data_IF_271227277488
#
_entry.id   IF_271227277488
#
_cell.length_a   1.000
_cell.length_b   1.000
_cell.length_c   1.000
_cell.angle_alpha   90.00
_cell.angle_beta   90.00
_cell.angle_gamma   90.00
#
_symmetry.space_group_name_H-M   'P 1'
#
loop_
_entity.id
_entity.type
_entity.pdbx_description
1 polymer ?
#
# COMPACT_ATOMS: atom_id res chain seq x y z
N UNK A 1 -8.88 4.15 37.49
CA UNK A 1 -10.09 4.88 36.34
C UNK A 1 -11.38 3.46 35.74
N UNK A 2 -12.44 3.43 35.68
CA UNK A 2 -13.18 3.27 34.87
C UNK A 2 -13.28 2.81 33.34
N UNK A 3 -13.44 1.84 33.03
CA UNK A 3 -13.14 2.12 31.35
C UNK A 3 -13.98 2.90 30.64
N UNK A 4 -15.28 3.33 31.20
CA UNK A 4 -15.91 4.48 30.76
C UNK A 4 -15.21 6.26 30.86
N UNK A 5 -14.64 6.51 32.02
CA UNK A 5 -13.97 7.19 32.13
C UNK A 5 -12.12 7.66 31.68
N UNK A 6 -11.79 6.38 30.83
CA UNK A 6 -10.87 6.52 29.98
C UNK A 6 -11.40 7.06 28.22
N UNK A 7 -12.56 6.45 28.33
CA UNK A 7 -12.98 6.27 26.90
C UNK A 7 -13.32 8.21 27.22
N UNK A 8 -13.83 8.79 27.60
CA UNK A 8 -14.50 9.86 27.56
C UNK A 8 -13.29 10.77 27.89
N UNK A 9 -12.17 10.33 28.36
CA UNK A 9 -10.93 11.44 28.78
C UNK A 9 -10.23 11.31 27.19
N UNK A 10 -10.40 10.54 26.56
CA UNK A 10 -9.58 9.82 24.83
C UNK A 10 -10.49 10.77 24.19
N UNK A 11 -11.92 10.70 24.03
CA UNK A 11 -12.75 11.54 23.74
C UNK A 11 -12.60 12.71 23.56
N UNK A 12 -12.37 13.49 24.78
CA UNK A 12 -12.57 14.95 24.56
C UNK A 12 -10.50 15.52 24.63
N UNK A 13 -9.73 14.69 24.72
CA UNK A 13 -8.20 14.49 24.21
C UNK A 13 -8.06 14.92 22.60
N UNK A 14 -8.63 13.83 21.84
CA UNK A 14 -8.78 13.66 20.12
C UNK A 14 -9.66 14.93 19.84
N UNK A 15 -10.49 15.36 21.01
CA UNK A 15 -11.74 16.61 19.91
C UNK A 15 -10.94 17.75 20.19
N UNK A 16 -9.91 17.93 21.41
CA UNK A 16 -8.90 19.00 21.63
C UNK A 16 -8.20 19.32 20.62
N UNK A 17 -7.80 18.14 20.51
CA UNK A 17 -6.03 17.55 19.31
C UNK A 17 -6.52 17.42 17.92
N UNK A 18 -7.98 18.15 17.49
CA UNK A 18 -8.27 17.79 16.17
C UNK A 18 -7.77 16.14 15.39
N UNK A 19 -8.05 15.53 15.95
CA UNK A 19 -7.88 13.96 16.01
C UNK A 19 -6.18 13.41 16.41
N UNK A 20 -5.89 13.78 17.25
CA UNK A 20 -4.77 13.83 17.59
C UNK A 20 -4.85 14.07 19.23
N UNK A 21 -3.97 12.71 19.60
CA UNK A 21 -3.49 13.02 20.97
C UNK A 21 -2.27 11.90 21.43
N UNK A 22 -1.60 12.05 22.79
CA UNK A 22 -0.42 11.33 23.12
C UNK A 22 -1.19 10.57 24.35
N UNK A 23 -0.37 9.31 24.80
CA UNK A 23 -0.63 8.77 25.67
C UNK A 23 1.07 8.70 26.56
N UNK A 24 0.86 9.56 27.51
CA UNK A 24 1.84 9.88 28.70
C UNK A 24 1.91 8.75 29.72
N UNK A 25 3.06 7.17 29.61
CA UNK A 25 2.73 6.67 30.83
C UNK A 25 3.71 6.81 31.57
N UNK A 26 5.00 7.26 31.19
CA UNK A 26 6.15 8.11 32.45
C UNK A 26 6.72 9.59 31.78
N UNK A 27 7.58 10.01 32.30
CA UNK A 27 7.93 11.42 31.72
C UNK A 27 9.00 10.73 30.46
N UNK A 28 9.53 9.64 30.21
CA UNK A 28 10.00 9.43 29.21
C UNK A 28 9.19 8.44 28.08
N UNK A 29 8.08 8.18 28.40
CA UNK A 29 7.66 7.23 27.43
C UNK A 29 6.05 8.00 27.02
N UNK A 30 6.15 8.05 26.11
CA UNK A 30 5.35 8.96 24.82
C UNK A 30 4.38 8.11 24.05
N UNK A 31 3.60 7.67 23.76
CA UNK A 31 2.91 6.95 22.59
C UNK A 31 1.74 7.96 21.70
N UNK A 32 1.97 8.47 20.59
CA UNK A 32 1.23 8.90 19.76
C UNK A 32 0.60 8.34 19.26
N UNK A 33 -1.07 9.25 18.88
CA UNK A 33 -2.05 8.65 18.13
C UNK A 33 -2.80 9.61 17.56
N UNK A 34 -3.12 8.79 16.40
CA UNK A 34 -3.80 9.98 15.71
C UNK A 34 -5.26 9.27 14.76
N UNK A 35 -6.56 9.90 14.53
CA UNK A 35 -7.56 9.43 13.69
C UNK A 35 -7.49 9.89 12.71
N UNK A 36 -6.85 10.96 11.77
CA UNK A 36 -5.94 11.42 10.70
C UNK A 36 -5.41 10.41 10.23
N UNK A 37 -5.06 10.52 8.72
CA UNK A 37 -4.16 10.10 7.85
C UNK A 37 -2.95 11.21 8.32
N UNK A 38 -2.59 11.33 9.61
CA UNK A 38 -1.14 11.80 9.88
C UNK A 38 -0.32 11.14 10.64
N UNK A 39 0.67 10.38 10.51
CA UNK A 39 1.75 9.97 11.18
C UNK A 39 2.05 11.07 12.04
N UNK A 40 1.24 10.58 13.63
CA UNK A 40 1.62 11.54 14.87
C UNK A 40 3.25 11.88 15.14
N UNK A 41 3.98 11.13 14.60
CA UNK A 41 5.34 11.01 15.54
C UNK A 41 6.43 11.88 14.47
N UNK A 42 5.94 11.93 13.05
CA UNK A 42 6.80 12.85 12.44
C UNK A 42 5.62 13.81 11.46
N UNK A 43 4.51 14.21 11.67
CA UNK A 43 3.23 14.98 11.06
C UNK A 43 3.39 15.02 9.36
N UNK A 44 3.67 13.28 9.08
CA UNK A 44 3.34 13.58 7.34
C UNK A 44 2.23 13.05 7.28
N UNK A 45 1.19 13.58 6.58
CA UNK A 45 0.02 13.52 5.88
C UNK A 45 0.36 12.36 4.68
N UNK A 46 -0.69 11.56 5.19
CA UNK A 46 -0.82 9.82 4.00
C UNK A 46 -1.90 10.54 3.04
N UNK A 47 -1.99 10.09 1.55
CA UNK A 47 -3.53 10.60 0.71
C UNK A 47 -4.78 9.71 1.49
N UNK A 48 -5.85 10.09 1.05
CA UNK A 48 -6.72 8.89 1.01
C UNK A 48 -6.11 7.77 -0.33
N UNK A 49 -6.23 6.05 0.21
CA UNK A 49 -6.61 5.01 -0.27
C UNK A 49 -8.08 4.90 -1.51
N UNK A 50 -7.52 5.26 -2.13
CA UNK A 50 -8.90 4.72 -3.06
C UNK A 50 -8.42 4.07 -4.07
N UNK A 51 -9.44 3.26 -5.27
CA UNK A 51 -8.51 2.34 -6.08
C UNK A 51 -7.70 2.50 -7.02
N UNK A 52 -7.79 4.14 -7.39
CA UNK A 52 -7.18 4.78 -8.44
C UNK A 52 -5.76 4.87 -8.15
N UNK A 53 -5.32 5.05 -6.52
CA UNK A 53 -3.87 5.06 -5.69
C UNK A 53 -3.41 3.70 -6.25
N UNK A 54 -3.59 2.57 -6.23
CA UNK A 54 -3.32 1.15 -6.58
C UNK A 54 -3.01 0.78 -8.27
N UNK A 55 -3.60 1.69 -9.28
CA UNK A 55 -3.24 1.51 -10.85
C UNK A 55 -1.76 2.86 -11.17
N UNK A 56 -0.96 1.81 -11.69
CA UNK A 56 0.05 2.34 -12.39
C UNK A 56 -0.32 3.07 -13.71
N UNK A 57 -1.91 2.94 -14.07
CA UNK A 57 -2.19 3.72 -15.22
C UNK A 57 -2.80 5.20 -14.90
N UNK A 58 -3.04 4.98 -13.11
CA UNK A 58 -3.52 6.26 -12.74
C UNK A 58 -2.52 7.53 -12.38
N UNK A 59 -3.05 8.60 -13.07
CA UNK A 59 -1.64 9.65 -12.29
C UNK A 59 -1.28 9.68 -10.74
N UNK A 60 -2.71 9.48 -9.97
CA UNK A 60 -2.27 9.30 -8.14
C UNK A 60 -1.71 7.63 -8.09
N UNK A 61 -1.88 7.14 -9.00
CA UNK A 61 -1.29 5.62 -8.57
C UNK A 61 0.30 5.77 -8.83
N UNK A 62 0.49 5.89 -9.90
CA UNK A 62 1.88 5.65 -11.32
C UNK A 62 3.35 6.66 -10.41
N UNK A 63 3.63 5.66 -10.44
CA UNK A 63 5.69 6.08 -10.18
C UNK A 63 5.63 7.41 -11.18
N UNK A 64 5.90 8.77 -10.55
CA UNK A 64 5.67 9.70 -11.41
C UNK A 64 6.93 10.08 -12.29
N UNK A 65 7.95 9.18 -11.89
CA UNK A 65 9.19 9.68 -12.23
C UNK A 65 9.19 8.09 -13.96
N UNK A 66 9.16 7.23 -13.94
CA UNK A 66 8.74 6.77 -15.30
C UNK A 66 7.02 6.60 -15.29
N UNK A 67 6.11 7.65 -15.31
CA UNK A 67 4.84 7.29 -15.33
C UNK A 67 4.31 6.04 -15.36
N UNK A 68 4.68 5.06 -14.27
CA UNK A 68 3.81 4.23 -14.34
C UNK A 68 4.40 2.77 -15.28
N UNK A 69 5.28 3.09 -16.17
CA UNK A 69 6.14 1.98 -17.28
C UNK A 69 7.04 1.21 -16.15
N UNK A 70 7.55 1.47 -15.25
CA UNK A 70 8.52 0.31 -14.52
C UNK A 70 9.89 0.52 -14.94
N UNK A 71 9.83 0.64 -16.42
CA UNK A 71 11.53 1.19 -17.19
C UNK A 71 11.43 2.57 -17.90
N UNK A 72 12.53 3.38 -17.88
CA UNK A 72 13.21 4.34 -18.81
C UNK A 72 13.11 4.16 -19.93
N UNK A 73 12.20 5.01 -20.97
CA UNK A 73 12.71 4.75 -22.05
C UNK A 73 13.30 6.23 -23.16
N UNK A 74 13.79 6.00 -23.95
CA UNK A 74 14.33 6.95 -24.71
C UNK A 74 13.69 8.49 -24.75
N UNK A 75 12.58 8.43 -24.98
CA UNK A 75 11.46 9.31 -25.12
C UNK A 75 10.64 9.73 -23.94
N UNK A 76 11.21 9.58 -22.98
CA UNK A 76 11.03 10.10 -21.21
C UNK A 76 11.99 10.99 -21.10
N UNK A 77 13.32 10.57 -21.07
CA UNK A 77 14.36 11.54 -20.95
C UNK A 77 13.83 12.72 -21.10
N UNK A 78 13.57 13.82 -22.18
CA UNK A 78 12.75 14.69 -22.32
C UNK A 78 12.48 15.64 -20.76
N UNK A 79 11.45 14.67 -20.38
CA UNK A 79 10.27 14.84 -19.09
C UNK A 79 11.45 14.54 -17.85
N UNK A 80 12.15 14.22 -17.56
CA UNK A 80 12.88 13.64 -16.55
C UNK A 80 13.64 15.27 -16.00
N UNK A 81 13.72 15.51 -15.17
CA UNK A 81 14.33 16.78 -14.03
C UNK A 81 15.55 16.48 -14.74
N UNK A 82 15.93 18.17 -14.58
CA UNK A 82 17.20 18.20 -15.22
C UNK A 82 18.40 17.58 -14.38
N UNK A 83 17.83 18.03 -13.04
CA UNK A 83 19.11 17.26 -11.93
C UNK A 83 18.90 16.23 -11.89
N UNK A 84 19.49 15.12 -12.75
CA UNK A 84 19.92 13.65 -12.15
C UNK A 84 20.75 13.13 -13.35
N UNK A 85 21.93 11.83 -13.65
CA UNK A 85 22.19 11.64 -14.53
C UNK A 85 21.42 10.45 -15.02
N UNK A 86 20.37 11.34 -16.23
CA UNK A 86 19.29 10.62 -16.84
C UNK A 86 19.68 9.69 -18.01
N UNK A 87 21.00 10.84 -18.52
CA UNK A 87 21.44 10.83 -19.57
C UNK A 87 22.31 9.58 -19.51
N UNK A 88 23.12 9.06 -18.70
CA UNK A 88 23.37 7.63 -18.04
C UNK A 88 22.65 6.78 -18.17
N UNK A 89 21.24 6.57 -18.03
CA UNK A 89 20.39 5.38 -18.34
C UNK A 89 19.69 5.10 -19.58
N UNK A 90 20.02 3.90 -19.90
CA UNK A 90 20.19 3.07 -21.08
C UNK A 90 18.49 3.01 -21.30
N UNK A 91 18.30 2.76 -22.75
CA UNK A 91 16.67 2.29 -22.83
C UNK A 91 16.34 1.11 -22.32
N UNK A 92 14.90 1.52 -21.88
CA UNK A 92 14.66 0.05 -21.18
C UNK A 92 14.68 -0.42 -19.56
N UNK A 93 15.82 0.11 -19.01
CA UNK A 93 16.52 0.09 -17.76
C UNK A 93 15.55 0.38 -16.93
N UNK A 94 15.39 -0.75 -16.05
CA UNK A 94 14.67 -0.41 -14.36
C UNK A 94 14.42 1.25 -13.94
N UNK A 95 13.25 1.79 -13.96
CA UNK A 95 13.20 2.83 -13.11
C UNK A 95 13.86 2.93 -11.97
N UNK A 96 14.84 3.74 -11.43
CA UNK A 96 15.39 3.91 -10.33
C UNK A 96 14.76 4.10 -8.91
N UNK A 97 13.55 4.46 -9.39
CA UNK A 97 12.36 5.35 -8.12
C UNK A 97 11.57 4.50 -7.95
N UNK A 98 11.19 3.32 -8.78
CA UNK A 98 10.49 2.38 -7.98
C UNK A 98 10.64 1.05 -8.24
N UNK A 99 12.18 0.90 -8.39
CA UNK A 99 12.91 -0.39 -8.60
C UNK A 99 11.57 -1.61 -9.51
N UNK A 100 10.88 -0.86 -10.81
CA UNK A 100 10.45 -1.80 -11.49
C UNK A 100 8.66 -1.90 -11.28
N UNK A 101 8.29 -1.60 -9.88
CA UNK A 101 7.32 -1.77 -8.99
C UNK A 101 5.89 -0.72 -9.96
N UNK A 102 6.52 0.12 -10.64
CA UNK A 102 5.26 0.71 -11.33
C UNK A 102 4.56 1.65 -10.54
N UNK A 103 4.23 1.95 -9.15
CA UNK A 103 3.44 2.70 -8.51
C UNK A 103 4.80 3.63 -8.21
N UNK A 104 3.66 4.77 -7.24
CA UNK A 104 4.11 6.09 -6.38
C UNK A 104 4.74 4.89 -4.67
N UNK A 105 5.53 5.76 -4.05
CA UNK A 105 6.40 5.56 -2.23
C UNK A 105 5.08 5.40 -1.54
N UNK A 106 4.05 5.74 -2.04
CA UNK A 106 2.73 5.56 -0.99
C UNK A 106 2.12 4.36 -0.77
N UNK A 107 1.87 4.07 -2.13
CA UNK A 107 1.09 2.99 -2.81
C UNK A 107 1.77 1.73 -3.09
N UNK A 108 3.22 1.74 -3.05
CA UNK A 108 4.31 0.79 -2.44
C UNK A 108 4.50 -0.12 -1.28
N UNK A 109 4.10 0.75 -0.25
CA UNK A 109 4.06 0.92 0.86
C UNK A 109 3.01 -0.06 1.70
N UNK A 110 1.91 -0.29 1.07
CA UNK A 110 0.87 -0.42 1.34
C UNK A 110 0.51 -2.01 1.72
N UNK A 111 -0.02 -2.66 2.65
CA UNK A 111 0.61 -4.30 2.30
C UNK A 111 -0.67 -5.10 3.16
N UNK A 112 -0.90 -6.29 2.84
CA UNK A 112 -1.82 -6.92 3.09
C UNK A 112 -1.37 -7.92 3.78
N UNK A 113 -1.88 -8.14 5.14
CA UNK A 113 -1.97 -9.15 6.05
C UNK A 113 -2.13 -10.55 5.94
N UNK A 114 -1.77 -11.60 5.95
CA UNK A 114 -2.37 -12.90 6.47
C UNK A 114 -2.41 -13.12 7.76
N UNK A 115 -3.02 -13.96 8.45
CA UNK A 115 -3.33 -14.44 10.43
C UNK A 115 -1.90 -15.41 10.69
N UNK A 116 -1.17 -15.55 9.80
CA UNK A 116 0.31 -16.07 9.92
C UNK A 116 1.35 -14.99 10.27
N UNK A 117 1.33 -13.40 9.92
CA UNK A 117 1.75 -12.08 9.79
C UNK A 117 2.68 -12.01 8.42
N UNK A 118 2.62 -12.90 7.91
CA UNK A 118 3.15 -12.68 6.54
C UNK A 118 2.18 -11.53 5.73
N UNK A 119 3.18 -10.23 5.60
CA UNK A 119 2.87 -9.20 5.06
C UNK A 119 3.15 -9.06 3.45
N UNK A 120 2.25 -8.85 2.28
CA UNK A 120 2.80 -8.64 0.98
C UNK A 120 2.22 -7.11 0.52
N UNK A 121 3.18 -6.20 -0.43
CA UNK A 121 2.36 -4.81 -1.36
C UNK A 121 1.90 -5.59 -2.21
N UNK A 122 1.20 -4.77 -3.37
CA UNK A 122 0.43 -4.77 -4.46
C UNK A 122 1.37 -5.36 -5.51
N UNK A 123 2.46 -4.96 -5.63
CA UNK A 123 3.71 -5.26 -6.40
C UNK A 123 4.14 -6.79 -6.32
N UNK A 124 4.33 -7.26 -4.91
CA UNK A 124 4.94 -8.65 -4.37
C UNK A 124 4.47 -9.59 -4.35
N UNK A 125 2.64 -8.74 -4.34
CA UNK A 125 1.58 -9.95 -5.07
C UNK A 125 1.51 -10.13 -6.39
N UNK A 126 1.91 -9.15 -7.00
CA UNK A 126 1.58 -9.38 -8.51
C UNK A 126 2.76 -10.46 -9.11
N UNK A 127 3.90 -10.41 -8.11
CA UNK A 127 5.10 -11.12 -8.38
C UNK A 127 4.82 -12.35 -8.30
N UNK A 128 4.16 -13.06 -7.51
CA UNK A 128 3.61 -14.35 -7.20
C UNK A 128 3.15 -15.00 -8.07
N UNK A 129 3.24 -16.24 -8.66
CA UNK A 129 2.27 -17.26 -9.39
C UNK A 129 1.08 -17.45 -8.90
N UNK A 130 -0.16 -17.57 -10.13
CA UNK A 130 -1.93 -17.86 -9.32
C UNK A 130 -1.86 -18.63 -8.36
N UNK A 131 -1.09 -19.94 -8.46
CA UNK A 131 -1.52 -20.52 -7.14
C UNK A 131 -1.47 -20.31 -5.45
N UNK A 132 -0.09 -19.28 -5.63
CA UNK A 132 -0.07 -19.03 -4.57
C UNK A 132 -0.22 -17.38 -4.20
N UNK A 133 -0.59 -16.79 -4.99
CA UNK A 133 -1.68 -15.56 -4.80
C UNK A 133 -3.36 -16.17 -4.13
N UNK A 134 -3.84 -17.43 -4.65
CA UNK A 134 -4.98 -17.75 -4.08
C UNK A 134 -4.63 -18.12 -2.31
N UNK A 135 -3.73 -19.10 -2.03
CA UNK A 135 -3.21 -19.17 -1.39
C UNK A 135 -3.23 -17.92 0.02
N UNK A 136 -2.28 -17.00 -0.33
CA UNK A 136 -2.05 -15.53 0.40
C UNK A 136 -3.67 -14.99 0.32
N UNK A 137 -4.23 -15.33 -0.59
CA UNK A 137 -5.56 -14.26 -0.50
C UNK A 137 -6.81 -15.26 0.24
N UNK A 138 -6.47 -16.43 0.50
CA UNK A 138 -7.53 -17.03 1.70
C UNK A 138 -6.92 -17.17 2.65
N UNK A 139 -6.09 -16.52 2.93
CA UNK A 139 -5.25 -16.70 4.37
C UNK A 139 -5.03 -15.10 5.48
N UNK A 140 -5.84 -14.19 4.42
CA UNK A 140 -5.37 -12.74 5.13
C UNK A 140 -6.76 -12.76 6.23
N UNK A 141 -6.00 -11.77 6.80
CA UNK A 141 -6.52 -11.58 8.51
C UNK A 141 -7.17 -10.05 7.52
N UNK A 142 -8.46 -10.55 7.69
CA UNK A 142 -9.72 -9.83 7.82
C UNK A 142 -10.41 -9.62 8.75
N UNK A 143 -10.62 -8.06 9.11
CA UNK A 143 -11.38 -7.49 10.14
C UNK A 143 -13.20 -7.68 9.84
N UNK A 144 -13.64 -7.83 10.45
CA UNK A 144 -15.60 -8.08 10.59
C UNK A 144 -16.15 -6.67 9.74
N UNK A 145 -15.24 -5.50 9.72
CA UNK A 145 -15.70 -4.70 8.36
C UNK A 145 -15.49 -5.04 7.20
N UNK A 146 -14.28 -5.39 7.03
CA UNK A 146 -13.50 -5.76 5.31
C UNK A 146 -14.26 -7.06 4.90
N UNK A 147 -14.90 -8.21 5.83
CA UNK A 147 -15.74 -9.43 5.39
C UNK A 147 -16.28 -9.19 4.68
N UNK A 148 -17.49 -8.37 4.70
CA UNK A 148 -18.64 -8.81 3.29
C UNK A 148 -17.81 -8.41 1.82
N UNK A 149 -16.85 -7.60 2.22
CA UNK A 149 -15.80 -7.13 0.65
C UNK A 149 -15.05 -8.26 0.37
N UNK A 150 -13.80 -9.20 1.29
CA UNK A 150 -13.28 -10.11 1.06
C UNK A 150 -13.61 -11.95 1.10
N UNK A 151 -15.24 -11.59 1.01
CA UNK A 151 -16.58 -12.71 0.82
C UNK A 151 -16.15 -12.84 -0.15
N UNK A 152 -16.69 -11.70 -1.26
CA UNK A 152 -17.49 -11.50 -2.61
C UNK A 152 -15.87 -10.97 -3.21
N UNK A 153 -14.79 -10.63 -2.90
CA UNK A 153 -14.06 -10.19 -3.88
C UNK A 153 -12.99 -11.00 -4.19
N UNK A 154 -12.58 -12.07 -2.74
CA UNK A 154 -11.84 -13.57 -3.26
C UNK A 154 -12.04 -14.18 -4.02
N UNK A 155 -13.48 -14.90 -3.71
CA UNK A 155 -13.59 -15.77 -4.51
C UNK A 155 -13.74 -15.53 -5.86
N UNK A 156 -13.82 -14.36 -6.50
CA UNK A 156 -14.12 -13.78 -7.98
C UNK A 156 -12.51 -14.16 -8.47
N UNK A 157 -11.67 -12.88 -7.58
CA UNK A 157 -10.06 -13.55 -7.89
C UNK A 157 -9.95 -15.12 -8.18
N UNK A 158 -9.80 -15.65 -6.98
CA UNK A 158 -9.56 -17.19 -6.82
C UNK A 158 -10.40 -17.75 -8.31
N UNK A 159 -11.22 -17.54 -8.86
CA UNK A 159 -11.91 -18.21 -9.75
C UNK A 159 -11.33 -18.06 -11.54
N UNK A 160 -10.78 -16.59 -11.04
CA UNK A 160 -10.14 -16.56 -12.11
C UNK A 160 -8.53 -16.81 -12.54
N UNK A 161 -7.88 -16.72 -11.21
CA UNK A 161 -6.75 -17.57 -11.37
C UNK A 161 -6.90 -18.66 -11.63
N UNK A 162 -7.64 -19.61 -11.32
CA UNK A 162 -7.76 -20.90 -11.24
C UNK A 162 -8.13 -21.52 -13.01
N UNK A 163 -8.55 -20.29 -13.60
CA UNK A 163 -9.32 -20.61 -14.65
C UNK A 163 -7.49 -20.58 -15.67
N UNK A 164 -6.61 -19.57 -15.03
CA UNK A 164 -5.27 -19.71 -16.02
C UNK A 164 -4.28 -20.81 -15.76
N UNK A 165 -4.31 -21.59 -14.36
CA UNK A 165 -3.45 -22.62 -14.13
C UNK A 165 -4.42 -24.03 -15.19
N UNK A 166 -6.13 -23.87 -15.13
CA UNK A 166 -6.85 -24.78 -15.88
C UNK A 166 -6.09 -24.97 -17.48
N UNK A 167 -5.66 -23.63 -17.60
CA UNK A 167 -5.32 -23.29 -19.04
C UNK A 167 -3.77 -23.59 -19.26
N UNK A 168 -2.94 -24.06 -18.24
CA UNK A 168 -1.44 -23.72 -18.14
C UNK A 168 -0.99 -22.77 -18.17
N UNK A 169 -1.48 -21.48 -17.91
CA UNK A 169 -0.85 -20.55 -17.35
C UNK A 169 -0.61 -19.98 -16.54
N UNK A 170 0.00 -20.84 -15.63
CA UNK A 170 0.27 -20.94 -13.70
C UNK A 170 1.92 -20.41 -13.72
N UNK A 171 2.46 -20.20 -14.89
CA UNK A 171 3.81 -19.69 -14.78
C UNK A 171 3.64 -17.65 -15.16
N UNK A 172 2.40 -17.43 -15.07
CA UNK A 172 2.65 -16.55 -15.77
C UNK A 172 2.77 -15.27 -14.04
N UNK A 173 3.21 -14.47 -13.79
CA UNK A 173 3.72 -13.92 -13.21
C UNK A 173 3.75 -11.88 -12.93
#
# INVERSE_FOLDING_TARGET
PSIAHLKSSIDLALKIGKGRCVLIESQENETWFSTTRIDPANGTAYPELEPSFFSWNSAKGMCTYCKGYGKIYDWMKEDLPASGDWWKIQDGTTCPKCEGQRLNSVARHVFLETTKDIRLTLPQLLSLPPTEVIDFLNSLKISSLEKPIGETIIPEISERLSFMKKVGLEYLS
#
